data_IF_877223618211
#
_entry.id   IF_877223618211
#
_cell.length_a   1.000
_cell.length_b   1.000
_cell.length_c   1.000
_cell.angle_alpha   90.00
_cell.angle_beta   90.00
_cell.angle_gamma   90.00
#
_symmetry.space_group_name_H-M   'P 1'
#
loop_
_entity.id
_entity.type
_entity.pdbx_description
1 polymer ?
#
# COMPACT_ATOMS: atom_id res chain seq x y z
N UNK A 1 -38.77 -46.01 7.06
CA UNK A 1 -37.46 -45.44 7.86
C UNK A 1 -36.18 -45.68 6.70
N UNK A 2 -36.32 -44.74 5.37
CA UNK A 2 -35.72 -44.64 4.32
C UNK A 2 -35.31 -43.66 3.74
N UNK A 3 -35.70 -42.72 4.06
CA UNK A 3 -35.66 -41.12 3.59
C UNK A 3 -34.87 -40.31 3.96
N UNK A 4 -34.62 -40.71 5.64
CA UNK A 4 -34.17 -40.12 6.96
C UNK A 4 -32.57 -39.43 6.52
N UNK A 5 -31.66 -40.98 5.72
CA UNK A 5 -29.92 -40.89 5.66
C UNK A 5 -30.00 -40.08 4.30
N UNK A 6 -30.67 -39.36 3.29
CA UNK A 6 -30.23 -39.00 2.44
C UNK A 6 -30.31 -37.68 2.22
N UNK A 7 -31.30 -37.21 3.49
CA UNK A 7 -31.57 -35.28 3.74
C UNK A 7 -29.90 -34.93 4.47
N UNK A 8 -28.85 -35.91 5.33
CA UNK A 8 -28.13 -35.03 5.97
C UNK A 8 -26.87 -35.19 4.56
N UNK A 9 -26.96 -35.98 3.65
CA UNK A 9 -25.82 -35.41 2.55
C UNK A 9 -25.73 -34.16 1.53
N UNK A 10 -27.21 -33.68 2.19
CA UNK A 10 -27.09 -32.21 0.91
C UNK A 10 -27.10 -31.07 2.29
N UNK A 11 -27.02 -31.83 3.37
CA UNK A 11 -26.84 -30.58 4.70
C UNK A 11 -25.70 -30.08 4.76
N UNK A 12 -24.44 -31.45 4.55
CA UNK A 12 -22.86 -30.96 4.39
C UNK A 12 -22.40 -30.41 3.44
N UNK A 13 -23.19 -30.40 2.21
CA UNK A 13 -22.28 -29.72 1.13
C UNK A 13 -22.13 -27.96 1.42
N UNK A 14 -22.94 -27.26 2.36
CA UNK A 14 -23.57 -26.09 2.20
C UNK A 14 -22.66 -25.00 3.07
N UNK A 15 -21.41 -25.83 3.87
CA UNK A 15 -20.50 -25.39 4.56
C UNK A 15 -19.16 -24.93 4.21
N UNK A 16 -18.98 -23.80 4.11
CA UNK A 16 -17.34 -23.07 3.46
C UNK A 16 -17.53 -22.63 2.18
N UNK A 17 -18.47 -21.83 1.87
CA UNK A 17 -18.53 -20.31 0.85
C UNK A 17 -17.65 -19.51 2.29
N UNK A 18 -16.26 -19.46 2.40
CA UNK A 18 -15.59 -18.23 2.77
C UNK A 18 -15.66 -17.47 1.92
N UNK A 19 -16.26 -16.16 2.03
CA UNK A 19 -15.87 -15.02 1.44
C UNK A 19 -14.07 -14.53 1.11
N UNK A 20 -13.62 -14.73 0.40
CA UNK A 20 -12.33 -14.31 0.03
C UNK A 20 -12.40 -12.90 0.34
N UNK A 21 -12.64 -11.93 1.15
CA UNK A 21 -12.41 -10.42 1.44
C UNK A 21 -11.16 -10.78 2.13
N UNK A 22 -10.63 -9.57 0.54
CA UNK A 22 -9.16 -9.04 0.45
C UNK A 22 -9.36 -7.78 1.65
N UNK A 23 -8.66 -7.62 2.51
CA UNK A 23 -8.63 -6.65 3.48
C UNK A 23 -7.72 -5.16 2.66
N UNK A 24 -7.43 -4.18 2.95
CA UNK A 24 -7.04 -3.16 2.83
C UNK A 24 -6.34 -2.80 4.45
N UNK A 25 -4.70 -2.78 4.14
CA UNK A 25 -4.14 -2.63 5.33
C UNK A 25 -2.99 -1.01 4.44
N UNK A 26 -2.73 -0.03 5.74
CA UNK A 26 -2.15 0.92 5.39
C UNK A 26 -0.76 1.12 5.96
N UNK A 27 0.01 1.42 5.07
CA UNK A 27 1.41 1.90 5.81
C UNK A 27 2.01 3.47 5.34
N UNK A 28 2.35 3.95 6.56
CA UNK A 28 2.46 5.60 6.58
C UNK A 28 4.17 5.75 7.05
N UNK A 29 4.23 6.58 6.28
CA UNK A 29 5.94 6.84 6.11
C UNK A 29 5.71 8.76 5.98
N UNK A 30 7.06 9.23 6.98
CA UNK A 30 7.08 10.75 7.52
C UNK A 30 8.31 11.16 7.09
N UNK A 31 8.85 12.12 6.76
CA UNK A 31 10.30 12.48 5.90
C UNK A 31 10.08 14.06 6.69
N UNK A 32 10.84 14.28 6.87
CA UNK A 32 10.71 15.67 7.48
C UNK A 32 12.43 16.29 6.98
N UNK A 33 12.29 17.71 5.74
CA UNK A 33 13.24 18.08 5.60
C UNK A 33 13.28 19.78 5.76
N UNK A 34 14.05 20.07 6.12
CA UNK A 34 15.00 21.55 6.87
C UNK A 34 14.80 22.56 5.54
N UNK A 35 14.33 23.62 5.37
CA UNK A 35 14.67 24.34 3.96
C UNK A 35 15.16 25.87 4.30
N UNK A 36 15.94 26.06 3.83
CA UNK A 36 17.06 27.75 3.80
C UNK A 36 16.77 28.35 2.99
N UNK A 37 16.00 27.74 1.34
CA UNK A 37 16.04 28.99 0.12
C UNK A 37 14.56 27.85 -0.44
N UNK A 38 13.72 28.92 -1.51
CA UNK A 38 12.69 29.06 -2.12
C UNK A 38 12.89 27.29 -3.14
N UNK A 39 12.06 26.70 -2.64
CA UNK A 39 12.15 25.33 -3.15
C UNK A 39 11.05 24.97 -3.83
N UNK A 40 11.87 24.01 -5.04
CA UNK A 40 11.09 23.63 -6.03
C UNK A 40 11.09 21.95 -5.95
N UNK A 41 9.58 21.53 -6.12
CA UNK A 41 9.29 20.18 -5.58
C UNK A 41 8.58 19.68 -6.91
N UNK A 42 9.61 18.44 -7.29
CA UNK A 42 9.39 17.26 -8.29
C UNK A 42 8.49 16.36 -8.15
N UNK A 43 7.63 15.75 -8.41
CA UNK A 43 6.55 14.64 -7.76
C UNK A 43 6.75 13.44 -9.42
N UNK A 44 7.03 12.50 -9.08
CA UNK A 44 7.15 11.65 -10.49
C UNK A 44 6.33 9.97 -9.33
N UNK A 45 5.60 9.85 -9.42
CA UNK A 45 4.02 9.39 -9.53
C UNK A 45 3.20 8.29 -10.06
N UNK A 46 3.56 6.99 -10.53
CA UNK A 46 2.73 6.32 -11.37
C UNK A 46 1.06 6.49 -11.32
N UNK A 47 0.45 6.47 -10.04
CA UNK A 47 -0.68 6.70 -9.49
C UNK A 47 -1.27 7.12 -7.89
N UNK A 48 -1.88 7.75 -7.52
CA UNK A 48 -2.28 8.17 -6.14
C UNK A 48 -2.78 9.32 -6.49
N UNK A 49 -3.43 10.03 -5.14
CA UNK A 49 -3.81 11.38 -4.78
C UNK A 49 -2.35 12.15 -4.17
N UNK A 50 -1.95 13.48 -4.71
CA UNK A 50 -1.09 14.36 -4.25
C UNK A 50 -2.12 15.45 -3.37
N UNK A 51 -1.52 15.81 -2.47
CA UNK A 51 -2.11 16.58 -1.98
C UNK A 51 -1.08 17.99 -1.39
N UNK A 52 -1.06 19.18 -1.64
CA UNK A 52 0.47 20.33 -1.41
C UNK A 52 -0.68 20.97 -0.45
N UNK A 53 0.22 21.36 0.54
CA UNK A 53 -0.12 22.41 1.55
C UNK A 53 0.11 23.54 2.08
N UNK A 54 0.59 24.90 1.54
CA UNK A 54 1.65 25.76 1.78
C UNK A 54 1.17 26.47 3.66
N UNK A 55 2.59 26.28 4.26
CA UNK A 55 2.46 26.96 5.09
C UNK A 55 3.70 27.86 5.64
N UNK A 56 4.15 28.52 6.33
CA UNK A 56 5.54 29.75 6.87
C UNK A 56 5.92 28.77 7.73
N UNK A 57 6.44 27.99 7.08
CA UNK A 57 7.62 27.13 7.90
C UNK A 57 8.74 26.95 7.06
N UNK A 58 10.04 27.01 7.42
CA UNK A 58 11.63 26.79 7.11
C UNK A 58 11.62 24.68 7.07
N UNK A 59 10.43 23.97 7.01
CA UNK A 59 10.39 22.61 6.86
C UNK A 59 9.09 22.14 5.69
N UNK A 60 9.69 21.55 4.86
CA UNK A 60 9.23 20.60 4.19
C UNK A 60 8.74 19.05 5.02
N UNK A 61 7.32 18.91 5.19
CA UNK A 61 6.57 17.91 5.47
C UNK A 61 6.11 16.63 4.55
N UNK A 62 6.97 15.53 4.25
CA UNK A 62 6.37 14.60 3.43
C UNK A 62 5.80 13.28 4.10
N UNK A 63 4.28 13.51 3.93
CA UNK A 63 3.60 12.46 5.05
C UNK A 63 3.17 11.65 3.19
N UNK A 64 3.68 10.32 3.16
CA UNK A 64 3.18 9.32 2.63
C UNK A 64 2.76 8.08 3.22
N UNK A 65 0.92 7.79 2.11
CA UNK A 65 0.41 6.58 2.57
C UNK A 65 0.54 5.43 1.52
N UNK A 66 0.13 4.43 1.66
CA UNK A 66 0.28 2.90 0.62
C UNK A 66 -0.85 1.99 1.46
N UNK A 67 -2.19 2.11 0.62
CA UNK A 67 -3.15 1.52 0.93
C UNK A 67 -3.17 -0.04 -0.16
N UNK A 68 -2.74 -1.23 0.61
CA UNK A 68 -2.78 -2.13 0.29
C UNK A 68 -3.84 -3.16 -0.01
N UNK A 69 -4.11 -3.68 -0.95
CA UNK A 69 -5.30 -4.86 -0.94
C UNK A 69 -4.70 -5.93 -0.53
N UNK A 70 -4.32 -7.21 0.17
CA UNK A 70 -4.20 -8.40 0.65
C UNK A 70 -5.26 -9.12 1.04
N UNK A 71 -4.82 -10.40 1.15
CA UNK A 71 -5.56 -11.32 1.99
C UNK A 71 -5.32 -11.82 3.10
N UNK A 72 -4.47 -11.04 3.93
CA UNK A 72 -3.36 -10.91 5.33
C UNK A 72 -2.31 -9.91 5.12
N UNK A 73 -2.31 -9.79 6.22
CA UNK A 73 -1.37 -9.03 6.78
C UNK A 73 0.10 -8.83 6.22
N UNK A 74 0.86 -9.83 6.28
CA UNK A 74 2.02 -10.32 5.62
C UNK A 74 2.52 -10.48 4.27
N UNK A 75 1.39 -11.04 3.27
CA UNK A 75 1.43 -10.28 2.22
C UNK A 75 1.19 -8.80 1.82
N UNK A 76 0.35 -8.20 2.66
CA UNK A 76 0.33 -6.47 2.83
C UNK A 76 1.89 -6.08 2.69
N UNK A 77 2.40 -6.74 3.76
CA UNK A 77 3.64 -6.19 4.06
C UNK A 77 4.48 -6.63 3.22
N UNK A 78 4.94 -7.25 2.75
CA UNK A 78 5.61 -8.00 1.44
C UNK A 78 5.55 -6.48 0.39
N UNK A 79 4.58 -6.72 -0.17
CA UNK A 79 3.79 -5.74 -1.26
C UNK A 79 4.01 -4.35 -1.28
N UNK A 80 3.81 -3.58 0.37
CA UNK A 80 4.60 -2.96 0.92
C UNK A 80 5.46 -2.31 0.70
N UNK A 81 6.91 -3.25 0.87
CA UNK A 81 8.18 -3.19 0.75
C UNK A 81 8.98 -3.34 -0.11
N UNK A 82 8.01 -3.72 -1.10
CA UNK A 82 8.34 -3.57 -2.57
C UNK A 82 8.00 -2.24 -3.66
N UNK A 83 7.14 -1.74 -2.08
CA UNK A 83 6.53 0.00 -3.27
C UNK A 83 7.81 0.91 -2.22
N UNK A 84 8.77 1.44 -2.88
CA UNK A 84 9.92 2.18 -2.65
C UNK A 84 9.21 4.25 -2.63
N UNK A 85 9.12 4.66 -1.49
CA UNK A 85 9.05 6.22 -1.64
C UNK A 85 10.62 6.77 -1.40
N UNK A 86 11.07 7.16 -2.29
CA UNK A 86 12.08 7.93 -2.57
C UNK A 86 12.15 9.19 -2.49
N UNK A 87 12.67 9.78 -1.45
CA UNK A 87 12.93 11.36 -1.26
C UNK A 87 14.43 12.07 -0.91
N UNK A 88 14.65 12.34 -2.81
CA UNK A 88 16.07 12.85 -2.49
C UNK A 88 16.10 14.32 -2.43
N UNK A 89 16.63 15.19 -2.21
CA UNK A 89 17.06 16.61 -1.49
C UNK A 89 18.23 16.68 -2.67
N UNK A 90 17.80 17.63 -3.37
CA UNK A 90 18.97 18.66 -4.63
C UNK A 90 18.89 19.84 -4.22
N UNK A 91 20.18 20.42 -3.27
CA UNK A 91 20.16 22.10 -2.96
C UNK A 91 18.63 22.27 -2.92
N UNK A 92 18.09 23.41 -3.56
CA UNK A 92 16.50 23.80 -3.99
C UNK A 92 15.84 22.97 -4.70
N UNK A 93 16.21 22.07 -4.69
CA UNK A 93 15.01 20.79 -5.36
C UNK A 93 15.06 19.45 -4.68
N UNK A 94 13.90 19.09 -4.12
CA UNK A 94 13.19 17.99 -3.76
C UNK A 94 12.31 17.14 -4.65
N UNK A 95 12.80 16.30 -5.22
CA UNK A 95 12.62 14.76 -5.88
C UNK A 95 11.89 13.73 -5.00
N UNK A 96 10.49 13.62 -5.14
CA UNK A 96 9.62 12.91 -4.32
C UNK A 96 9.47 11.39 -5.66
N UNK A 97 9.74 10.51 -5.36
CA UNK A 97 9.68 8.86 -6.81
C UNK A 97 9.35 8.10 -5.79
N UNK A 98 7.89 7.50 -6.67
CA UNK A 98 7.42 6.01 -6.06
C UNK A 98 8.11 5.08 -7.23
N UNK A 99 9.13 4.28 -6.46
CA UNK A 99 9.94 3.20 -7.15
C UNK A 99 9.21 2.06 -6.91
N UNK A 100 8.59 1.02 -8.10
CA UNK A 100 8.41 -0.02 -7.89
C UNK A 100 9.37 -1.05 -7.75
N UNK A 101 9.65 -2.23 -6.91
CA UNK A 101 10.80 -3.19 -6.77
C UNK A 101 9.85 -4.10 -7.62
N UNK A 102 11.39 -5.35 -8.12
CA UNK A 102 10.88 -6.10 -8.94
C UNK A 102 10.33 -7.26 -7.97
N UNK A 103 9.14 -7.39 -7.87
CA UNK A 103 8.83 -8.90 -7.21
C UNK A 103 9.49 -10.15 -7.33
N UNK A 104 10.24 -10.62 -6.33
CA UNK A 104 11.55 -12.02 -6.60
C UNK A 104 10.51 -13.26 -6.93
N UNK A 105 9.40 -13.21 -6.31
CA UNK A 105 8.45 -14.45 -6.19
C UNK A 105 6.87 -14.59 -6.66
N UNK A 106 7.07 -13.91 -8.01
CA UNK A 106 5.85 -14.30 -8.89
C UNK A 106 6.10 -15.90 -9.54
N UNK A 107 6.90 -16.78 -9.17
CA UNK A 107 7.14 -17.92 -9.91
C UNK A 107 7.25 -19.20 -9.06
N UNK A 108 5.97 -19.72 -8.84
CA UNK A 108 5.83 -21.14 -7.39
C UNK A 108 4.08 -20.90 -7.49
N UNK A 109 3.59 -21.05 -8.52
CA UNK A 109 2.24 -21.80 -8.16
C UNK A 109 1.31 -22.72 -9.34
#
# INVERSE_FOLDING_TARGET
MRYLKTFYLAAVLFLFVIPLHAAEYTFENQKIIDISEPLSINLNMFKGKVTVIGNQSDKVIIEAKKIIRASNREEAEEVADHIEIKVTPDGSHIEIATNYLKMINRSKS
#
